data_IF_009844030876
#
_entry.id   IF_009844030876
#
_cell.length_a   1.000
_cell.length_b   1.000
_cell.length_c   1.000
_cell.angle_alpha   90.00
_cell.angle_beta   90.00
_cell.angle_gamma   90.00
#
_symmetry.space_group_name_H-M   'P 1'
#
loop_
_entity.id
_entity.type
_entity.pdbx_description
1 polymer ?
#
# COMPACT_ATOMS: atom_id res chain seq x y z
N UNK A 1 14.66 25.93 6.80
CA UNK A 1 13.83 25.48 6.10
C UNK A 1 14.50 23.95 5.87
N UNK A 2 13.31 23.03 6.10
CA UNK A 2 13.75 21.77 6.42
C UNK A 2 13.99 21.16 4.81
N UNK A 3 15.20 20.72 4.63
CA UNK A 3 15.68 19.86 3.59
C UNK A 3 14.76 18.47 4.13
N UNK A 4 13.88 18.15 3.49
CA UNK A 4 13.50 16.86 3.07
C UNK A 4 14.55 16.57 2.01
N UNK A 5 14.95 15.51 2.76
CA UNK A 5 16.40 14.44 2.27
C UNK A 5 14.75 12.92 1.61
N UNK A 6 14.69 13.59 0.85
CA UNK A 6 14.54 11.80 -0.15
C UNK A 6 15.35 10.59 0.23
N UNK A 7 14.96 10.07 1.38
CA UNK A 7 15.52 9.06 1.43
C UNK A 7 15.06 7.99 0.06
N UNK A 8 15.29 7.77 -0.86
CA UNK A 8 15.46 6.89 -1.77
C UNK A 8 15.93 5.91 -1.41
N UNK A 9 15.20 4.65 -1.01
CA UNK A 9 15.84 3.40 -0.55
C UNK A 9 15.92 3.13 -1.87
N UNK A 10 17.42 2.26 -1.22
CA UNK A 10 18.17 2.10 -3.20
C UNK A 10 17.53 0.35 -2.50
N UNK A 11 16.21 0.04 -3.19
CA UNK A 11 15.34 -1.73 -3.31
C UNK A 11 16.27 -1.90 -4.64
N UNK A 12 16.72 -3.34 -4.39
CA UNK A 12 17.20 -3.90 -5.32
C UNK A 12 16.25 -5.09 -6.01
N UNK A 13 16.48 -5.23 -7.13
CA UNK A 13 15.30 -6.26 -7.56
C UNK A 13 15.50 -7.48 -6.97
N UNK A 14 16.54 -7.83 -6.69
CA UNK A 14 16.54 -9.14 -5.32
C UNK A 14 15.82 -8.90 -4.55
N UNK A 15 14.97 -7.71 -4.01
CA UNK A 15 14.46 -7.54 -3.09
C UNK A 15 13.29 -8.23 -3.22
N UNK A 16 12.42 -8.64 -4.14
CA UNK A 16 11.47 -8.89 -4.69
C UNK A 16 11.27 -10.29 -5.11
N UNK A 17 12.28 -11.12 -4.93
CA UNK A 17 12.12 -12.61 -5.06
C UNK A 17 11.47 -13.57 -3.75
N UNK A 18 10.35 -12.84 -3.38
CA UNK A 18 9.53 -13.57 -3.04
C UNK A 18 8.14 -14.21 -3.31
N UNK A 19 8.23 -15.40 -3.63
CA UNK A 19 7.27 -16.03 -4.37
C UNK A 19 5.82 -15.93 -4.21
N UNK A 20 5.20 -15.32 -4.92
CA UNK A 20 3.39 -15.45 -4.70
C UNK A 20 3.37 -17.00 -4.65
N UNK A 21 2.35 -17.23 -3.59
CA UNK A 21 1.20 -18.57 -3.34
C UNK A 21 0.99 -18.86 -4.08
N UNK A 22 0.96 -20.23 -4.66
CA UNK A 22 0.32 -20.62 -6.17
C UNK A 22 -1.13 -20.74 -5.53
N UNK A 23 -1.97 -20.59 -7.36
CA UNK A 23 -3.56 -20.59 -6.72
C UNK A 23 -3.81 -21.97 -6.88
N UNK A 24 -4.01 -22.74 -5.19
CA UNK A 24 -4.33 -24.06 -4.61
C UNK A 24 -5.35 -23.77 -3.35
N UNK A 25 -5.27 -23.25 -2.90
CA UNK A 25 -6.47 -22.91 -1.55
C UNK A 25 -7.28 -21.58 -1.46
N UNK A 26 -8.53 -22.11 -1.87
CA UNK A 26 -9.48 -21.38 -1.22
C UNK A 26 -10.12 -21.15 -0.03
N UNK A 27 -8.94 -19.87 -0.10
CA UNK A 27 -9.19 -19.38 1.60
C UNK A 27 -9.79 -18.22 0.86
N UNK A 28 -10.96 -17.71 0.51
CA UNK A 28 -11.55 -16.14 0.33
C UNK A 28 -10.16 -15.34 0.03
N UNK A 29 -10.03 -15.08 -1.04
CA UNK A 29 -9.09 -14.17 -1.06
C UNK A 29 -10.07 -12.46 -1.09
N UNK A 30 -9.45 -12.02 0.52
CA UNK A 30 -10.12 -11.24 1.12
C UNK A 30 -9.86 -10.16 0.21
N UNK A 31 -10.96 -9.19 -0.37
CA UNK A 31 -11.01 -8.03 -1.42
C UNK A 31 -9.79 -6.85 -0.36
N UNK A 32 -9.10 -6.07 -0.78
CA UNK A 32 -8.33 -5.04 0.10
C UNK A 32 -9.57 -3.87 0.30
N UNK A 33 -10.48 -4.19 -0.40
CA UNK A 33 -11.68 -3.62 -0.28
C UNK A 33 -12.39 -3.78 0.82
N UNK A 34 -12.52 -5.19 1.24
CA UNK A 34 -13.39 -5.01 2.44
C UNK A 34 -12.37 -5.22 3.93
N UNK A 35 -11.14 -4.45 3.43
CA UNK A 35 -10.46 -4.04 4.80
C UNK A 35 -10.28 -2.66 5.17
N UNK A 36 -11.39 -1.72 4.06
CA UNK A 36 -10.88 -0.60 3.66
C UNK A 36 -11.60 0.05 4.35
N UNK A 37 -11.03 1.50 5.03
CA UNK A 37 -12.08 2.32 6.04
C UNK A 37 -12.95 3.25 4.78
N UNK A 38 -14.35 3.34 4.86
CA UNK A 38 -14.92 4.11 3.95
C UNK A 38 -15.08 5.39 4.39
N UNK A 39 -14.27 5.96 4.79
CA UNK A 39 -13.93 7.36 5.00
C UNK A 39 -12.32 7.99 4.76
N UNK A 40 -11.58 7.18 4.89
CA UNK A 40 -10.31 7.11 4.21
C UNK A 40 -9.94 6.33 3.26
N UNK A 41 -10.61 5.06 3.02
CA UNK A 41 -10.54 4.62 1.53
C UNK A 41 -8.93 3.70 1.54
N UNK A 42 -8.30 3.69 3.08
CA UNK A 42 -7.28 3.05 3.80
C UNK A 42 -7.51 1.86 4.43
N UNK A 43 -6.82 1.10 4.54
CA UNK A 43 -6.80 -0.14 5.27
C UNK A 43 -7.34 0.00 6.87
N UNK A 44 -7.56 -0.38 7.73
CA UNK A 44 -8.43 0.14 9.06
C UNK A 44 -7.36 0.22 9.97
N UNK A 45 -7.06 1.68 10.35
CA UNK A 45 -6.21 2.02 11.83
C UNK A 45 -7.19 1.96 12.95
N UNK A 46 -7.15 0.95 14.02
CA UNK A 46 -7.95 0.83 14.98
C UNK A 46 -8.88 1.00 14.79
N UNK A 47 -9.56 0.00 14.06
CA UNK A 47 -10.87 0.13 14.07
C UNK A 47 -12.13 -0.01 15.21
N UNK A 48 -12.91 1.16 15.26
CA UNK A 48 -14.15 1.18 15.97
C UNK A 48 -15.20 0.57 15.47
N UNK A 49 -16.25 -0.10 16.38
CA UNK A 49 -17.44 -0.56 15.46
C UNK A 49 -18.46 0.69 16.04
N UNK A 50 -19.18 0.90 15.60
CA UNK A 50 -20.50 1.92 15.80
C UNK A 50 -21.96 1.01 16.04
N UNK A 51 -22.84 1.36 16.80
CA UNK A 51 -24.10 0.62 16.94
C UNK A 51 -24.62 0.76 16.20
N UNK A 52 -24.68 0.67 14.89
CA UNK A 52 -24.82 0.58 13.15
C UNK A 52 -24.31 -0.46 12.91
N UNK A 53 -23.20 -1.33 13.22
CA UNK A 53 -22.32 -2.54 13.06
C UNK A 53 -21.58 -1.63 12.09
N UNK A 54 -21.51 -0.16 11.44
CA UNK A 54 -20.72 -0.14 10.66
C UNK A 54 -18.97 0.62 11.42
N UNK A 55 -18.16 -0.17 10.80
CA UNK A 55 -15.99 -0.16 10.83
C UNK A 55 -15.87 1.44 10.83
N UNK A 56 -15.24 1.90 11.33
CA UNK A 56 -14.28 3.27 10.94
C UNK A 56 -13.18 3.33 11.44
N UNK A 57 -11.97 3.67 11.07
CA UNK A 57 -10.85 3.99 11.82
C UNK A 57 -10.93 5.05 13.15
N UNK A 58 -10.55 4.78 14.24
CA UNK A 58 -11.01 5.56 15.86
C UNK A 58 -10.55 6.94 15.24
N UNK A 59 -9.42 7.10 14.59
CA UNK A 59 -9.59 8.97 14.41
C UNK A 59 -10.39 9.25 13.19
N UNK A 60 -10.93 8.48 11.89
CA UNK A 60 -11.56 8.99 11.28
C UNK A 60 -13.40 9.66 11.70
N UNK A 61 -13.73 8.36 13.02
CA UNK A 61 -14.79 8.77 13.23
C UNK A 61 -14.38 10.02 14.68
N UNK A 62 -13.49 9.95 15.10
CA UNK A 62 -12.95 11.39 16.06
C UNK A 62 -13.14 12.72 15.33
N UNK A 63 -13.03 12.93 14.04
CA UNK A 63 -12.46 13.88 12.94
C UNK A 63 -13.79 14.16 12.44
N UNK A 64 -14.47 13.20 12.05
CA UNK A 64 -16.44 13.42 11.93
C UNK A 64 -17.02 13.79 12.49
N UNK A 65 -16.94 13.26 14.20
CA UNK A 65 -17.76 14.07 15.81
C UNK A 65 -16.99 15.78 15.88
N UNK A 66 -16.09 15.58 15.18
CA UNK A 66 -15.55 16.47 16.06
C UNK A 66 -16.48 18.02 16.31
N UNK A 67 -16.74 18.42 15.77
CA UNK A 67 -17.67 19.81 15.74
C UNK A 67 -19.18 19.45 15.50
N UNK A 68 -19.70 18.28 15.92
CA UNK A 68 -20.70 17.82 15.57
C UNK A 68 -21.46 17.57 16.73
N UNK A 69 -22.73 18.53 17.30
CA UNK A 69 -23.39 18.09 18.84
C UNK A 69 -23.87 16.48 18.58
N UNK A 70 -24.37 16.29 17.64
CA UNK A 70 -25.44 14.78 17.12
C UNK A 70 -24.22 13.71 16.80
N UNK A 71 -23.56 13.09 17.48
CA UNK A 71 -22.40 11.48 17.03
C UNK A 71 -23.52 11.01 15.99
N UNK A 72 -23.02 10.66 14.60
CA UNK A 72 -23.31 10.24 13.65
C UNK A 72 -22.91 9.05 12.97
N UNK A 73 -22.72 8.19 12.48
CA UNK A 73 -22.68 7.31 11.50
C UNK A 73 -22.17 7.89 9.94
N UNK A 74 -21.00 8.02 9.88
CA UNK A 74 -21.00 8.31 7.79
C UNK A 74 -21.38 7.87 7.16
N UNK A 75 -21.86 6.78 7.41
CA UNK A 75 -22.42 5.93 6.02
C UNK A 75 -23.95 5.78 6.01
N UNK A 76 -24.56 5.79 7.14
CA UNK A 76 -25.86 5.43 7.28
C UNK A 76 -26.72 6.47 8.12
N UNK A 77 -25.76 7.54 8.66
CA UNK A 77 -26.30 8.49 9.59
C UNK A 77 -27.28 8.02 10.92
N UNK A 78 -26.93 6.90 10.93
CA UNK A 78 -27.34 6.52 12.72
C UNK A 78 -27.19 7.24 13.60
N UNK A 79 -27.80 7.41 14.60
CA UNK A 79 -27.31 8.35 16.15
C UNK A 79 -26.38 7.26 16.52
N UNK A 80 -25.03 7.40 16.91
CA UNK A 80 -24.35 6.71 17.89
C UNK A 80 -25.20 7.07 19.13
N UNK A 81 -25.19 6.03 20.51
CA UNK A 81 -25.28 6.17 21.63
C UNK A 81 -23.96 6.03 22.57
N UNK A 82 -22.85 6.25 22.10
CA UNK A 82 -21.68 5.83 22.55
C UNK A 82 -20.70 7.20 22.06
N UNK A 83 -20.39 8.09 22.92
CA UNK A 83 -19.49 9.03 22.36
C UNK A 83 -17.74 8.40 22.31
N UNK A 84 -17.71 7.14 23.08
CA UNK A 84 -16.31 6.45 22.57
C UNK A 84 -16.95 5.07 22.43
N UNK A 85 -16.77 4.30 20.98
CA UNK A 85 -17.21 2.99 20.63
C UNK A 85 -15.67 2.50 20.73
N UNK A 86 -16.79 0.97 21.39
CA UNK A 86 -15.26 -0.06 21.44
C UNK A 86 -14.12 -0.11 20.05
N UNK A 87 -13.08 -0.76 20.25
CA UNK A 87 -12.61 -1.32 19.17
C UNK A 87 -12.51 -2.46 18.69
N UNK A 88 -13.24 -2.78 17.34
CA UNK A 88 -13.33 -3.90 16.81
C UNK A 88 -11.69 -4.67 16.86
N UNK A 89 -11.26 -5.75 18.13
CA UNK A 89 -10.10 -6.21 18.05
C UNK A 89 -10.35 -7.39 16.47
N UNK A 90 -11.09 -7.99 16.55
CA UNK A 90 -11.24 -8.99 15.42
C UNK A 90 -10.86 -8.31 14.23
N UNK A 91 -11.62 -7.14 13.88
CA UNK A 91 -11.22 -6.37 12.80
C UNK A 91 -9.75 -5.99 12.20
N UNK A 92 -9.34 -5.63 13.85
CA UNK A 92 -7.66 -4.77 13.82
C UNK A 92 -6.99 -5.92 13.32
N UNK A 93 -6.77 -7.29 14.23
CA UNK A 93 -6.15 -8.11 14.09
C UNK A 93 -5.91 -8.75 12.78
N UNK A 94 -7.26 -8.89 12.06
CA UNK A 94 -7.16 -8.80 10.45
C UNK A 94 -6.66 -8.14 9.51
N UNK A 95 -6.44 -7.01 10.08
CA UNK A 95 -6.13 -5.50 8.98
C UNK A 95 -4.48 -5.81 9.45
N UNK A 96 -4.14 -6.03 10.54
CA UNK A 96 -3.07 -6.07 11.58
C UNK A 96 -1.84 -7.16 10.22
N UNK A 97 -2.76 -8.44 10.29
CA UNK A 97 -1.86 -9.26 9.46
C UNK A 97 -1.71 -9.10 8.15
N UNK A 98 -2.86 -8.62 7.46
CA UNK A 98 -3.14 -8.25 6.13
C UNK A 98 -1.92 -7.36 5.44
N UNK A 99 -1.33 -6.09 6.62
CA UNK A 99 -0.47 -4.70 6.60
C UNK A 99 0.48 -5.91 6.46
N UNK A 100 0.76 -6.78 7.61
CA UNK A 100 2.16 -7.44 7.75
C UNK A 100 2.53 -8.04 6.50
N UNK A 101 2.06 -8.93 5.91
CA UNK A 101 2.05 -9.75 4.84
C UNK A 101 1.91 -8.55 3.57
N UNK A 102 1.87 -7.66 3.70
CA UNK A 102 1.62 -6.23 2.42
C UNK A 102 3.03 -5.66 2.88
N UNK A 103 4.09 -6.03 3.79
CA UNK A 103 5.27 -4.99 4.47
C UNK A 103 6.07 -6.03 3.82
N UNK A 104 6.07 -7.59 4.29
CA UNK A 104 7.10 -8.59 3.99
C UNK A 104 6.96 -8.97 2.17
N UNK A 105 5.77 -8.38 2.02
CA UNK A 105 5.60 -8.87 0.24
C UNK A 105 6.34 -7.26 -0.34
N UNK A 106 7.47 -7.24 -0.90
CA UNK A 106 8.58 -6.48 -1.62
C UNK A 106 7.83 -6.31 -2.77
N UNK A 107 6.98 -7.07 -3.32
CA UNK A 107 5.79 -6.51 -4.34
C UNK A 107 4.69 -5.84 -4.09
N UNK A 108 4.53 -4.82 -2.70
CA UNK A 108 3.66 -4.16 -2.31
C UNK A 108 4.18 -2.75 -2.12
N UNK A 109 6.23 -2.38 -2.61
CA UNK A 109 5.96 -1.16 -2.68
C UNK A 109 5.51 0.01 -3.75
N UNK A 110 5.06 1.09 -2.87
CA UNK A 110 3.72 1.65 -4.06
C UNK A 110 4.84 3.05 -4.48
N UNK A 111 4.66 3.74 -5.62
CA UNK A 111 5.17 5.47 -6.02
C UNK A 111 4.36 5.93 -5.60
N UNK A 112 4.97 6.88 -4.37
CA UNK A 112 4.12 7.90 -3.84
C UNK A 112 3.80 9.13 -4.51
N UNK A 113 4.11 9.69 -6.05
CA UNK A 113 3.45 10.22 -6.23
C UNK A 113 2.18 9.79 -7.12
N UNK A 114 1.89 8.24 -7.05
CA UNK A 114 0.70 7.91 -8.29
C UNK A 114 -0.30 6.69 -7.31
N UNK A 115 0.69 6.33 -6.33
CA UNK A 115 -0.51 5.27 -4.96
C UNK A 115 -0.37 3.97 -6.12
N UNK A 116 0.45 3.65 -7.02
CA UNK A 116 0.30 2.59 -7.53
C UNK A 116 1.63 1.94 -7.27
N UNK A 117 1.26 0.49 -7.37
CA UNK A 117 2.45 -0.57 -6.88
C UNK A 117 3.71 -0.66 -8.12
N UNK A 118 4.91 -0.12 -7.33
CA UNK A 118 6.16 0.00 -8.45
C UNK A 118 6.23 -1.76 -9.04
N UNK A 119 5.74 -2.21 -10.04
CA UNK A 119 6.07 -3.39 -10.44
C UNK A 119 7.05 -3.18 -11.79
N UNK A 120 7.44 -2.23 -12.09
CA UNK A 120 8.67 -2.31 -13.00
C UNK A 120 9.81 -1.50 -12.68
N UNK A 121 10.78 -1.92 -13.14
CA UNK A 121 12.31 -1.40 -12.47
C UNK A 121 13.00 -0.60 -14.00
N UNK A 122 13.10 0.36 -13.93
CA UNK A 122 13.88 0.69 -15.39
C UNK A 122 15.27 0.86 -14.98
N UNK A 123 15.83 0.40 -16.16
CA UNK A 123 17.37 -0.30 -16.68
C UNK A 123 18.26 1.24 -16.22
N UNK A 124 17.90 2.04 -16.58
CA UNK A 124 18.92 3.16 -16.82
C UNK A 124 18.80 4.01 -15.94
N UNK A 125 17.35 3.87 -15.06
CA UNK A 125 17.86 5.00 -13.75
C UNK A 125 18.55 3.80 -12.47
N UNK A 126 18.17 2.50 -12.35
CA UNK A 126 18.14 1.35 -11.92
C UNK A 126 17.38 1.35 -10.32
N UNK A 127 16.00 2.28 -10.68
CA UNK A 127 14.96 2.56 -10.34
C UNK A 127 13.67 1.94 -10.47
N UNK A 128 13.10 1.69 -8.97
CA UNK A 128 11.47 1.12 -9.59
C UNK A 128 10.71 1.86 -9.85
N UNK A 129 9.72 1.87 -10.60
CA UNK A 129 8.67 2.79 -11.16
C UNK A 129 7.54 2.25 -11.51
N UNK A 130 6.14 3.05 -10.91
CA UNK A 130 4.94 2.30 -11.50
C UNK A 130 4.79 2.62 -12.67
N UNK A 131 3.49 2.05 -13.51
CA UNK A 131 3.33 1.96 -14.65
C UNK A 131 2.70 3.53 -15.35
N UNK A 132 2.72 4.17 -14.67
CA UNK A 132 2.04 5.59 -15.03
C UNK A 132 3.41 5.97 -14.90
N UNK A 133 4.32 6.20 -14.40
CA UNK A 133 5.69 7.02 -14.43
C UNK A 133 6.69 6.04 -15.94
N UNK A 134 6.21 5.03 -16.29
CA UNK A 134 6.78 4.59 -17.38
C UNK A 134 5.98 5.08 -18.76
N UNK A 135 4.68 5.59 -18.66
CA UNK A 135 3.77 6.18 -19.81
C UNK A 135 3.79 7.92 -19.59
N UNK A 136 4.26 8.33 -18.78
CA UNK A 136 5.01 9.95 -18.28
C UNK A 136 5.82 10.36 -19.46
N UNK A 137 5.38 11.37 -19.50
CA UNK A 137 6.15 12.44 -21.02
C UNK A 137 7.15 12.76 -20.72
N UNK A 138 8.33 11.61 -20.11
CA UNK A 138 9.72 11.47 -20.52
C UNK A 138 9.87 11.20 -21.66
N UNK A 139 10.87 11.83 -22.80
CA UNK A 139 11.18 11.69 -24.13
C UNK A 139 12.24 10.90 -24.56
N UNK A 140 12.34 10.12 -23.79
CA UNK A 140 13.63 9.20 -23.61
C UNK A 140 12.95 7.89 -23.78
N UNK A 141 13.29 7.00 -24.69
CA UNK A 141 12.75 5.34 -24.59
C UNK A 141 13.48 4.62 -23.74
N UNK A 142 13.31 4.52 -22.72
CA UNK A 142 13.88 3.54 -21.13
C UNK A 142 13.41 2.50 -21.24
N UNK A 143 14.10 1.94 -20.92
CA UNK A 143 14.25 0.13 -20.96
C UNK A 143 13.54 -0.51 -19.56
N UNK A 144 12.60 -0.53 -19.09
CA UNK A 144 11.67 -0.99 -18.14
C UNK A 144 11.82 -2.75 -18.39
N UNK A 145 11.53 -3.51 -17.25
CA UNK A 145 11.16 -4.49 -17.03
C UNK A 145 10.71 -4.93 -15.63
N UNK A 146 9.53 -6.28 -15.93
CA UNK A 146 9.26 -6.33 -14.88
C UNK A 146 9.73 -6.74 -13.48
N UNK A 147 9.76 -6.19 -12.24
CA UNK A 147 10.87 -5.95 -11.29
C UNK A 147 11.12 -7.64 -10.84
N UNK A 148 9.93 -8.65 -11.11
CA UNK A 148 10.26 -10.18 -11.04
C UNK A 148 10.77 -10.42 -11.88
N UNK A 149 11.08 -10.11 -13.57
CA UNK A 149 12.23 -10.87 -14.21
C UNK A 149 13.42 -10.05 -13.49
N UNK A 150 13.43 -9.17 -13.20
CA UNK A 150 14.94 -7.95 -13.03
C UNK A 150 15.10 -8.72 -11.99
N UNK A 151 14.57 -9.64 -11.11
CA UNK A 151 15.14 -9.87 -9.79
C UNK A 151 15.87 -11.53 -10.29
N UNK A 152 15.22 -12.43 -10.97
CA UNK A 152 15.97 -13.69 -11.72
C UNK A 152 17.01 -13.41 -12.27
N UNK A 153 17.87 -12.17 -12.74
CA UNK A 153 19.40 -11.96 -13.01
C UNK A 153 20.52 -12.40 -12.11
N UNK A 154 21.02 -13.40 -12.30
CA UNK A 154 22.09 -13.21 -11.39
C UNK A 154 22.77 -12.05 -11.52
N UNK A 155 23.92 -10.90 -10.70
CA UNK A 155 24.75 -9.88 -11.20
C UNK A 155 25.15 -9.93 -12.05
N UNK A 156 25.14 -9.43 -13.39
CA UNK A 156 25.90 -9.65 -14.70
C UNK A 156 26.71 -8.75 -14.42
N UNK A 157 27.97 -9.34 -13.79
CA UNK A 157 28.85 -8.05 -13.47
C UNK A 157 29.34 -7.52 -14.74
N UNK A 158 28.79 -6.10 -14.99
CA UNK A 158 29.34 -5.07 -15.98
C UNK A 158 30.69 -4.49 -15.68
N UNK A 159 31.81 -5.81 -15.46
CA UNK A 159 32.97 -5.72 -16.30
C UNK A 159 33.05 -5.92 -17.89
N UNK A 160 33.57 -4.65 -18.32
CA UNK A 160 33.58 -4.63 -19.41
C UNK A 160 32.37 -4.19 -20.54
N UNK A 161 32.39 -3.02 -21.20
CA UNK A 161 32.38 -2.30 -21.92
C UNK A 161 32.79 -0.32 -21.89
N UNK A 162 33.70 -0.41 -21.49
CA UNK A 162 34.41 0.79 -21.46
C UNK A 162 35.97 0.98 -21.71
N UNK A 163 36.59 0.41 -22.81
CA UNK A 163 38.33 1.17 -22.51
C UNK A 163 38.02 1.36 -24.59
N UNK A 164 38.75 2.54 -25.40
CA UNK A 164 39.72 2.15 -25.38
C UNK A 164 41.21 2.98 -24.45
#
# INVERSE_FOLDING_TARGET
>A
MLQLQERRVKLQPADFLHTDPSPGDSMASRSEEDLCCPVCQDVFRDPVLLPCSHSFCKDCVKSWWKDKEVKECPVCKRKSSRSQPPVNLALKNVCETFLQERDQSPSHVICNLHSKKLRLFCLDHQQPVCVICRDSEQPTDHRFRPVEEAAKQPKRSFRKLWSP
#
